data_IF_638882626856
#
_entry.id   IF_638882626856
#
_cell.length_a   1.000
_cell.length_b   1.000
_cell.length_c   1.000
_cell.angle_alpha   90.00
_cell.angle_beta   90.00
_cell.angle_gamma   90.00
#
_symmetry.space_group_name_H-M   'P 1'
#
loop_
_entity.id
_entity.type
_entity.pdbx_description
1 polymer ?
#
# COMPACT_ATOMS: atom_id res chain seq x y z
N UNK A 1 69.45 -0.23 3.13
CA UNK A 1 68.02 0.91 2.95
C UNK A 1 67.22 0.49 1.59
N UNK A 2 68.20 -0.29 0.27
CA UNK A 2 66.97 -0.71 -0.16
C UNK A 2 66.67 -2.05 0.21
N UNK A 3 67.48 -3.05 1.27
CA UNK A 3 66.96 -4.34 1.46
C UNK A 3 65.62 -4.15 1.96
N UNK A 4 65.14 -3.06 3.11
CA UNK A 4 64.43 -2.64 4.04
C UNK A 4 63.61 -2.21 3.54
N UNK A 5 63.13 -1.33 2.29
CA UNK A 5 62.49 -0.79 1.38
C UNK A 5 61.79 -1.91 0.54
N UNK A 6 62.31 -2.98 0.21
CA UNK A 6 61.85 -4.65 -0.33
C UNK A 6 61.16 -5.25 0.91
N UNK A 7 61.25 -5.11 2.22
CA UNK A 7 60.76 -6.02 2.73
C UNK A 7 59.37 -5.25 3.51
N UNK A 8 59.42 -3.57 3.35
CA UNK A 8 58.06 -3.00 3.77
C UNK A 8 56.81 -3.25 2.67
N UNK A 9 57.74 -3.18 0.95
CA UNK A 9 56.77 -3.35 0.33
C UNK A 9 56.08 -4.80 0.31
N UNK A 10 56.73 -5.66 0.11
CA UNK A 10 56.37 -7.20 0.81
C UNK A 10 55.14 -7.40 1.70
N UNK A 11 55.47 -6.48 2.56
CA UNK A 11 54.53 -6.58 4.35
C UNK A 11 53.54 -6.32 3.87
N UNK A 12 53.54 -4.94 2.88
CA UNK A 12 52.26 -4.17 2.08
C UNK A 12 51.18 -5.43 1.60
N UNK A 13 51.75 -6.21 0.81
CA UNK A 13 50.61 -6.74 -0.14
C UNK A 13 50.55 -8.06 0.46
N UNK A 14 51.11 -9.02 1.31
CA UNK A 14 50.77 -9.85 2.72
C UNK A 14 49.76 -9.46 3.71
N UNK A 15 49.37 -7.95 3.70
CA UNK A 15 48.79 -7.67 4.67
C UNK A 15 47.05 -6.91 3.69
N UNK A 16 47.38 -6.68 2.78
CA UNK A 16 46.42 -6.98 1.94
C UNK A 16 45.28 -8.40 1.90
N UNK A 17 44.28 -7.61 2.12
CA UNK A 17 42.82 -9.11 2.83
C UNK A 17 42.89 -9.39 1.77
N UNK A 18 43.07 -10.53 1.28
CA UNK A 18 42.24 -12.00 1.09
C UNK A 18 40.99 -11.65 0.45
N UNK A 19 40.06 -10.81 1.95
CA UNK A 19 38.63 -10.93 1.85
C UNK A 19 38.39 -9.53 0.54
N UNK A 20 39.09 -9.07 -0.22
CA UNK A 20 38.88 -7.84 -1.00
C UNK A 20 38.33 -8.75 -2.45
N UNK A 21 38.64 -9.94 -2.85
CA UNK A 21 38.32 -10.51 -3.62
C UNK A 21 37.15 -11.86 -3.68
N UNK A 22 36.31 -11.88 -2.17
CA UNK A 22 35.25 -12.53 -2.25
C UNK A 22 33.75 -11.37 -2.55
N UNK A 23 33.69 -10.80 -2.81
CA UNK A 23 32.94 -9.83 -3.77
C UNK A 23 32.70 -9.69 -5.46
N UNK A 24 32.34 -11.01 -5.56
CA UNK A 24 32.10 -11.26 -7.21
C UNK A 24 30.90 -10.14 -7.45
N UNK A 25 30.63 -9.08 -8.53
CA UNK A 25 30.01 -8.40 -8.92
C UNK A 25 28.82 -9.33 -9.44
N UNK A 26 27.94 -8.92 -9.44
CA UNK A 26 26.49 -9.80 -10.04
C UNK A 26 26.35 -9.09 -10.88
N UNK A 27 26.42 -9.67 -11.99
CA UNK A 27 25.37 -8.98 -13.53
C UNK A 27 24.56 -8.63 -13.41
N UNK A 28 23.96 -7.49 -14.05
CA UNK A 28 22.54 -7.34 -14.40
C UNK A 28 21.39 -8.54 -15.10
N UNK A 29 22.20 -9.42 -15.42
CA UNK A 29 21.54 -10.61 -15.96
C UNK A 29 21.53 -11.49 -15.39
N UNK A 30 22.48 -11.66 -14.27
CA UNK A 30 22.40 -12.45 -12.89
C UNK A 30 21.67 -12.25 -12.03
N UNK A 31 21.47 -10.89 -12.02
CA UNK A 31 20.32 -10.05 -10.93
C UNK A 31 19.50 -10.55 -11.66
N UNK A 32 18.55 -10.36 -13.02
CA UNK A 32 17.24 -10.79 -13.63
C UNK A 32 17.11 -12.54 -13.64
N UNK A 33 17.99 -13.05 -13.61
CA UNK A 33 17.70 -14.26 -13.78
C UNK A 33 17.10 -15.23 -12.20
N UNK A 34 17.67 -14.30 -11.15
CA UNK A 34 17.25 -14.58 -9.64
C UNK A 34 16.33 -13.96 -9.21
N UNK A 35 15.72 -12.78 -10.07
CA UNK A 35 14.68 -11.60 -9.67
C UNK A 35 13.58 -12.13 -10.50
N UNK A 36 13.39 -12.41 -11.65
CA UNK A 36 12.38 -12.63 -12.36
C UNK A 36 11.93 -14.22 -12.75
N UNK A 37 12.22 -15.29 -12.02
CA UNK A 37 11.38 -16.31 -11.79
C UNK A 37 10.77 -16.32 -11.15
N UNK A 38 10.49 -16.00 -9.97
CA UNK A 38 9.15 -16.24 -8.97
C UNK A 38 9.02 -14.79 -8.62
N UNK A 39 7.05 -14.93 -8.70
CA UNK A 39 6.44 -14.25 -8.46
C UNK A 39 6.87 -13.95 -6.52
N UNK A 40 6.39 -12.09 -6.47
CA UNK A 40 5.81 -11.80 -4.66
C UNK A 40 5.42 -12.41 -3.72
N UNK A 41 5.77 -13.07 -2.85
CA UNK A 41 4.78 -13.36 -1.53
C UNK A 41 5.28 -12.55 -0.79
N UNK A 42 4.12 -11.69 0.06
CA UNK A 42 4.20 -11.08 1.25
C UNK A 42 3.45 -11.65 2.06
N UNK A 43 3.68 -12.04 3.47
CA UNK A 43 3.01 -12.67 4.21
C UNK A 43 2.77 -11.95 5.15
N UNK A 44 1.24 -11.79 5.80
CA UNK A 44 1.07 -11.42 6.59
C UNK A 44 0.87 -11.73 8.10
N UNK A 45 1.47 -12.86 8.32
CA UNK A 45 1.45 -13.65 9.11
C UNK A 45 -0.30 -13.74 9.58
N UNK A 46 -0.44 -14.06 11.13
CA UNK A 46 -1.52 -14.54 11.77
C UNK A 46 -2.92 -13.49 11.93
N UNK A 47 -2.01 -12.34 11.72
CA UNK A 47 -2.58 -11.02 11.94
C UNK A 47 -1.69 -9.88 11.58
N UNK A 48 -2.38 -9.56 10.59
CA UNK A 48 -1.93 -7.73 10.02
C UNK A 48 -3.05 -7.06 10.79
N UNK A 49 -2.71 -6.14 11.17
CA UNK A 49 -3.99 -4.98 11.28
C UNK A 49 -3.71 -3.40 11.51
N UNK A 50 -4.63 -2.94 10.39
CA UNK A 50 -4.72 -1.49 10.44
C UNK A 50 -5.24 -0.90 11.88
N UNK A 51 -4.62 -0.13 12.85
CA UNK A 51 -4.55 0.61 13.75
C UNK A 51 -6.02 1.45 13.92
N UNK A 52 -6.11 2.69 13.85
CA UNK A 52 -6.86 3.89 14.07
C UNK A 52 -6.64 4.26 12.25
N UNK A 53 -8.02 3.86 11.12
CA UNK A 53 -8.69 4.32 10.14
C UNK A 53 -9.23 5.47 10.39
N UNK A 54 -9.08 6.82 10.38
CA UNK A 54 -10.08 7.81 10.13
C UNK A 54 -9.68 8.61 9.06
N UNK A 55 -11.54 8.92 8.36
CA UNK A 55 -11.47 9.35 7.21
C UNK A 55 -11.95 10.90 8.20
N UNK A 56 -11.26 12.26 7.97
CA UNK A 56 -11.54 13.43 8.57
C UNK A 56 -12.49 14.24 7.89
N UNK A 57 -12.67 13.97 6.49
CA UNK A 57 -14.17 14.24 5.55
C UNK A 57 -13.95 13.26 4.73
N UNK A 58 -14.84 13.05 3.89
CA UNK A 58 -15.55 12.59 2.51
C UNK A 58 -16.55 13.28 2.00
N UNK A 59 -16.57 14.26 1.07
CA UNK A 59 -17.59 15.41 0.93
C UNK A 59 -17.85 15.64 -0.83
N UNK A 60 -19.11 15.74 -0.89
CA UNK A 60 -19.63 15.73 -2.51
C UNK A 60 -20.52 16.79 -2.48
N UNK A 61 -20.43 17.93 -3.82
CA UNK A 61 -21.31 18.85 -4.13
C UNK A 61 -20.96 19.63 -4.91
N UNK A 62 -21.39 20.95 -5.20
CA UNK A 62 -20.93 21.77 -6.07
C UNK A 62 -20.71 23.08 -5.82
N UNK A 63 -19.88 23.92 -6.62
CA UNK A 63 -19.73 25.37 -6.21
C UNK A 63 -20.70 26.26 -6.33
N UNK A 64 -22.05 26.07 -7.23
CA UNK A 64 -22.93 26.70 -7.72
C UNK A 64 -24.28 26.69 -7.73
N UNK A 65 -24.34 25.79 -6.69
CA UNK A 65 -25.97 25.79 -6.50
C UNK A 65 -26.37 24.74 -7.39
N UNK A 66 -27.70 24.08 -6.91
CA UNK A 66 -28.65 23.46 -7.47
C UNK A 66 -29.59 24.49 -8.32
N UNK A 67 -30.07 24.18 -9.38
CA UNK A 67 -31.44 25.21 -9.31
C UNK A 67 -32.49 25.07 -8.53
N UNK A 68 -32.70 26.39 -7.90
CA UNK A 68 -33.33 26.65 -6.36
C UNK A 68 -32.88 26.96 -5.34
N UNK A 69 -31.40 27.01 -5.24
CA UNK A 69 -30.24 27.68 -4.04
C UNK A 69 -28.96 28.38 -5.02
N UNK A 70 -29.02 29.56 -4.53
CA UNK A 70 -28.26 30.32 -5.10
C UNK A 70 -26.87 30.33 -4.88
N UNK A 71 -26.20 29.41 -3.44
CA UNK A 71 -25.39 29.12 -3.13
C UNK A 71 -24.55 27.51 -3.24
N UNK A 72 -23.03 27.17 -3.09
CA UNK A 72 -22.68 26.43 -3.07
C UNK A 72 -23.43 25.26 -1.98
N UNK A 73 -23.25 24.09 -2.38
CA UNK A 73 -24.29 22.66 -0.88
C UNK A 73 -23.27 21.62 -1.21
N UNK A 74 -22.80 21.08 -0.42
CA UNK A 74 -22.16 20.01 0.29
C UNK A 74 -22.30 18.99 1.22
N UNK A 75 -22.60 17.80 1.01
CA UNK A 75 -22.95 16.89 1.93
C UNK A 75 -21.82 15.83 2.17
N UNK A 76 -21.44 15.21 3.14
CA UNK A 76 -19.92 14.75 2.78
C UNK A 76 -20.35 14.17 4.86
N UNK A 77 -19.28 13.17 5.62
CA UNK A 77 -19.48 12.60 6.35
C UNK A 77 -17.82 12.44 6.93
N UNK A 78 -17.43 12.46 8.04
CA UNK A 78 -16.05 11.61 8.82
C UNK A 78 -16.60 10.64 8.98
N UNK A 79 -15.42 9.94 9.24
CA UNK A 79 -15.46 7.97 9.24
C UNK A 79 -14.31 7.98 10.40
N UNK A 80 -14.92 7.47 11.70
CA UNK A 80 -13.98 6.54 12.32
C UNK A 80 -14.31 5.71 12.49
N UNK A 81 -13.46 4.23 12.35
CA UNK A 81 -13.21 3.09 12.86
C UNK A 81 -12.48 2.35 13.59
N UNK A 82 -13.21 1.59 14.54
CA UNK A 82 -12.86 0.75 15.59
C UNK A 82 -10.68 0.64 15.37
N UNK A 83 -10.18 0.72 16.30
CA UNK A 83 -8.99 -0.04 16.10
C UNK A 83 -8.61 -1.64 15.67
N UNK A 84 -8.13 -1.89 14.95
CA UNK A 84 -7.84 -3.13 14.00
C UNK A 84 -8.95 -3.35 13.15
N UNK A 85 -10.09 -2.74 12.49
CA UNK A 85 -11.09 -3.04 12.04
C UNK A 85 -10.91 -3.43 10.87
N UNK A 86 -9.28 -2.83 10.24
CA UNK A 86 -9.17 -3.52 8.78
C UNK A 86 -8.02 -4.85 9.24
N UNK A 87 -8.03 -6.38 9.00
CA UNK A 87 -7.19 -7.14 9.43
C UNK A 87 -6.78 -7.91 8.18
N UNK A 88 -5.31 -8.19 7.73
CA UNK A 88 -5.37 -9.15 6.78
C UNK A 88 -4.78 -10.57 7.13
N UNK A 89 -4.75 -11.55 6.60
CA UNK A 89 -3.99 -12.51 7.11
C UNK A 89 -3.57 -13.52 5.91
N UNK A 90 -3.10 -14.47 5.84
CA UNK A 90 -2.35 -15.21 4.51
C UNK A 90 -1.36 -14.76 3.99
N UNK A 91 -1.62 -15.04 2.64
CA UNK A 91 -0.36 -14.45 1.68
C UNK A 91 -1.15 -13.64 0.97
N UNK A 92 -0.23 -12.58 0.16
CA UNK A 92 -1.00 -12.09 -0.76
C UNK A 92 0.01 -12.38 -2.06
N UNK A 93 0.00 -12.83 -3.13
CA UNK A 93 0.95 -13.38 -4.76
C UNK A 93 0.81 -12.14 -5.35
N UNK A 94 1.91 -11.28 -5.83
CA UNK A 94 2.26 -11.05 -6.92
C UNK A 94 2.97 -11.99 -8.14
N UNK A 95 2.40 -11.91 -9.11
CA UNK A 95 2.65 -12.54 -10.50
C UNK A 95 2.62 -11.73 -11.72
N UNK A 96 3.46 -11.90 -12.61
CA UNK A 96 3.54 -11.44 -14.36
C UNK A 96 3.87 -12.13 -14.81
N UNK A 97 2.89 -12.16 -15.91
CA UNK A 97 3.04 -13.28 -16.90
C UNK A 97 2.81 -13.10 -18.18
N UNK A 98 2.64 -13.40 -19.37
CA UNK A 98 2.09 -12.54 -20.79
C UNK A 98 1.71 -14.59 -21.20
N UNK A 99 0.44 -14.40 -21.47
CA UNK A 99 -0.24 -15.46 -21.77
C UNK A 99 0.28 -15.76 -23.06
N UNK A 100 0.29 -17.06 -23.47
CA UNK A 100 0.40 -17.74 -24.39
C UNK A 100 -0.03 -17.33 -25.76
N UNK A 101 -1.54 -18.03 -25.08
CA UNK A 101 -2.52 -17.74 -26.60
C UNK A 101 -3.27 -16.52 -26.87
N UNK A 102 -3.01 -15.17 -25.97
CA UNK A 102 -3.41 -13.89 -26.65
C UNK A 102 -2.08 -13.09 -26.61
N UNK A 103 -0.92 -13.38 -26.30
CA UNK A 103 0.18 -12.66 -26.11
C UNK A 103 0.19 -11.61 -24.88
N UNK A 104 -1.07 -11.30 -24.57
CA UNK A 104 -1.32 -10.27 -22.89
C UNK A 104 -0.29 -10.48 -22.08
N UNK A 105 0.38 -9.99 -22.01
CA UNK A 105 1.23 -9.62 -20.22
C UNK A 105 0.09 -8.74 -18.96
N UNK A 106 0.06 -9.61 -18.03
CA UNK A 106 -0.66 -9.12 -16.86
C UNK A 106 0.03 -9.20 -15.63
N UNK A 107 -0.12 -8.68 -14.83
CA UNK A 107 0.34 -8.51 -13.71
C UNK A 107 -0.83 -8.92 -12.60
N UNK A 108 -0.90 -10.18 -11.84
CA UNK A 108 -1.79 -11.25 -11.32
C UNK A 108 -1.30 -10.79 -9.73
N UNK A 109 -2.45 -10.11 -8.59
CA UNK A 109 -2.43 -10.00 -7.16
C UNK A 109 -3.63 -10.56 -6.84
N UNK A 110 -3.20 -12.10 -6.26
CA UNK A 110 -4.12 -12.86 -5.29
C UNK A 110 -4.67 -11.99 -4.14
N UNK A 111 -5.46 -12.09 -3.79
CA UNK A 111 -5.74 -10.58 -2.19
C UNK A 111 -5.29 -12.00 -1.16
N UNK A 112 -4.73 -11.52 -0.52
CA UNK A 112 -4.80 -12.38 1.16
C UNK A 112 -6.54 -11.91 1.52
N UNK A 113 -6.48 -12.91 2.87
CA UNK A 113 -8.11 -12.92 3.44
C UNK A 113 -7.74 -11.44 4.17
N UNK A 114 -8.46 -10.54 3.52
CA UNK A 114 -8.88 -9.48 4.16
C UNK A 114 -9.98 -9.31 4.73
N UNK A 115 -10.50 -9.10 6.17
CA UNK A 115 -11.69 -8.55 6.74
C UNK A 115 -11.44 -7.62 7.38
N UNK A 116 -12.94 -6.54 7.13
CA UNK A 116 -13.55 -5.52 7.98
C UNK A 116 -14.11 -5.66 8.97
N UNK A 117 -13.94 -5.63 10.04
CA UNK A 117 -15.08 -5.63 11.13
C UNK A 117 -14.85 -4.80 12.39
N UNK A 118 -15.45 -4.62 13.40
CA UNK A 118 -15.57 -3.63 14.36
C UNK A 118 -17.01 -2.62 14.17
N UNK A 119 -16.63 -1.65 14.57
CA UNK A 119 -17.92 -0.59 14.94
C UNK A 119 -17.02 0.38 13.78
N UNK A 120 -17.97 1.11 12.65
CA UNK A 120 -17.79 1.94 12.06
C UNK A 120 -19.13 3.16 12.90
N UNK A 121 -18.09 4.35 13.32
CA UNK A 121 -18.98 5.66 13.38
C UNK A 121 -18.94 6.75 12.12
N UNK A 122 -19.97 7.06 11.43
CA UNK A 122 -19.95 8.21 10.70
C UNK A 122 -21.30 9.15 10.77
N UNK A 123 -20.49 10.31 10.74
CA UNK A 123 -21.07 12.15 11.22
C UNK A 123 -21.50 12.32 10.04
N UNK A 124 -22.64 12.19 9.61
CA UNK A 124 -23.39 12.76 8.17
C UNK A 124 -23.22 14.45 8.55
N UNK A 125 -22.96 15.24 8.02
CA UNK A 125 -23.23 16.71 7.82
C UNK A 125 -23.62 17.24 6.42
N UNK A 126 -24.13 18.26 6.28
CA UNK A 126 -24.62 19.51 5.14
C UNK A 126 -23.76 20.40 5.53
N UNK A 127 -23.04 21.40 4.20
CA UNK A 127 -22.21 22.79 5.11
C UNK A 127 -22.49 23.32 3.57
N UNK A 128 -22.49 24.95 3.39
CA UNK A 128 -21.92 25.34 2.51
C UNK A 128 -20.24 25.41 1.68
N UNK A 129 -19.49 24.89 2.37
CA UNK A 129 -18.74 24.64 2.22
C UNK A 129 -17.89 22.80 1.90
N UNK A 130 -16.72 22.89 1.49
CA UNK A 130 -16.29 21.76 0.87
C UNK A 130 -15.73 20.45 2.50
N UNK A 131 -15.26 21.51 3.22
CA UNK A 131 -14.34 20.91 3.84
C UNK A 131 -15.99 20.28 5.60
N UNK A 132 -16.78 21.03 5.36
CA UNK A 132 -17.59 20.59 6.03
C UNK A 132 -17.78 21.56 7.37
N UNK A 133 -16.90 22.50 7.68
CA UNK A 133 -16.63 23.38 8.97
C UNK A 133 -16.79 24.43 8.71
N UNK A 134 -17.73 24.91 8.33
CA UNK A 134 -18.31 26.02 8.70
C UNK A 134 -19.31 26.62 9.69
N UNK A 135 -19.62 28.13 9.75
CA UNK A 135 -20.50 27.95 10.83
C UNK A 135 -22.19 27.92 10.22
N UNK A 136 -22.86 26.71 11.42
CA UNK A 136 -24.25 26.35 10.65
C UNK A 136 -24.45 25.17 9.64
N UNK A 137 -23.18 24.28 9.93
CA UNK A 137 -23.58 23.02 9.43
C UNK A 137 -24.49 21.95 10.00
N UNK A 138 -25.58 21.76 9.55
CA UNK A 138 -26.33 20.61 10.09
C UNK A 138 -25.90 19.12 10.18
N UNK A 139 -25.31 18.95 11.34
CA UNK A 139 -25.41 17.54 11.64
C UNK A 139 -26.61 16.59 11.39
N UNK A 140 -26.80 15.66 9.90
CA UNK A 140 -28.18 15.17 9.40
C UNK A 140 -28.17 13.96 10.48
N UNK A 141 -27.17 13.24 10.89
CA UNK A 141 -27.00 12.64 11.82
C UNK A 141 -26.06 11.46 12.06
N UNK A 142 -25.66 10.89 13.21
CA UNK A 142 -24.50 9.38 13.03
C UNK A 142 -25.33 8.28 12.93
N UNK A 143 -24.53 7.47 12.01
CA UNK A 143 -24.40 6.29 11.20
C UNK A 143 -23.87 5.70 12.34
N UNK A 144 -24.44 4.85 12.75
CA UNK A 144 -23.21 3.58 13.78
C UNK A 144 -23.55 2.64 13.23
N UNK A 145 -22.54 2.03 12.66
CA UNK A 145 -22.52 0.33 11.92
C UNK A 145 -21.69 -0.76 12.57
N UNK A 146 -22.34 -1.33 13.29
CA UNK A 146 -21.99 -2.34 14.15
C UNK A 146 -21.84 -3.98 13.38
N UNK A 147 -21.29 -4.66 13.58
CA UNK A 147 -20.86 -6.17 13.07
C UNK A 147 -21.01 -6.05 11.62
N UNK A 148 -20.54 -5.17 10.73
CA UNK A 148 -20.25 -5.41 9.59
C UNK A 148 -19.09 -6.15 9.41
N UNK A 149 -19.04 -7.41 7.90
CA UNK A 149 -18.08 -8.27 7.86
C UNK A 149 -17.99 -8.13 6.32
N UNK A 150 -16.55 -7.97 5.85
CA UNK A 150 -16.68 -7.85 4.18
C UNK A 150 -14.98 -8.71 4.08
N UNK A 151 -15.37 -9.60 3.26
CA UNK A 151 -14.00 -10.63 3.10
C UNK A 151 -13.97 -10.63 1.53
N UNK A 152 -14.03 -9.71 0.99
CA UNK A 152 -12.91 -9.68 -0.78
C UNK A 152 -11.99 -11.05 -0.75
N UNK A 153 -12.32 -11.43 -1.83
CA UNK A 153 -11.93 -12.91 -2.21
C UNK A 153 -11.16 -12.84 -3.45
N UNK A 154 -10.43 -13.51 -4.06
CA UNK A 154 -9.90 -13.63 -5.57
C UNK A 154 -8.30 -12.91 -5.83
N UNK A 155 -8.25 -12.57 -7.04
CA UNK A 155 -7.15 -11.76 -7.88
C UNK A 155 -7.91 -10.11 -8.55
N UNK A 156 -6.78 -9.86 -7.84
CA UNK A 156 -7.11 -8.47 -9.12
C UNK A 156 -5.56 -8.77 -10.32
N UNK A 157 -6.41 -8.34 -11.50
CA UNK A 157 -5.70 -8.79 -13.01
C UNK A 157 -5.78 -7.28 -13.50
N UNK A 158 -3.97 -6.92 -13.76
CA UNK A 158 -4.17 -5.22 -14.39
C UNK A 158 -3.08 -6.17 -15.62
N UNK A 159 -4.15 -5.37 -16.77
CA UNK A 159 -3.62 -5.79 -17.93
C UNK A 159 -2.78 -4.53 -18.94
N UNK A 160 -1.56 -4.86 -19.46
CA UNK A 160 -0.97 -4.00 -19.84
C UNK A 160 -1.87 -4.04 -21.50
N UNK A 161 -1.78 -1.85 -22.06
CA UNK A 161 -2.36 -1.14 -22.55
C UNK A 161 -1.55 -1.00 -23.92
#
# INVERSE_FOLDING_TARGET
MKKILLLTVIALFVMMPFASFAKTAITDSELSSVTAQEGVTIDFGTSFSLGNVQIETISWGDGNGFTGYASAGWVGASVDMSPDAVTMSGTLNIDVGTNTTDARTAVAIKLPNINISGNITSVLKLAPDQELIAAGNATIGTAFIKGLTLSPAGTLVIYAH
#
